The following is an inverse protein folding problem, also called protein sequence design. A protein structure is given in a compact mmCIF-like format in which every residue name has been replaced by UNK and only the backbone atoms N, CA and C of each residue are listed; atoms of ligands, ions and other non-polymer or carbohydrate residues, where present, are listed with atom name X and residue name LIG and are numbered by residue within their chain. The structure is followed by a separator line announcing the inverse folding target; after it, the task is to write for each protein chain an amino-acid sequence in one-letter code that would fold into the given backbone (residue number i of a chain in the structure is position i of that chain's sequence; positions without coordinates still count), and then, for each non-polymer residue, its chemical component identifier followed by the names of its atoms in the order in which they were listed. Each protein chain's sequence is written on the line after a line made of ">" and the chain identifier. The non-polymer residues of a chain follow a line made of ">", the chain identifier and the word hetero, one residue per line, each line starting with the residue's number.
data_IF_236756863570
#
_entry.id   IF_236756863570
#
_cell.length_a   1.000
_cell.length_b   1.000
_cell.length_c   1.000
_cell.angle_alpha   90.00
_cell.angle_beta   90.00
_cell.angle_gamma   90.00
#
_symmetry.space_group_name_H-M   'P 1'
#
loop_
_entity.id
_entity.type
_entity.pdbx_description
1 polymer ?
#
# COMPACT_ATOMS: atom_id res chain seq x y z
N UNK A 1 -7.79 -19.38 -17.84
CA UNK A 1 -6.63 -19.99 -17.87
C UNK A 1 -5.80 -19.65 -16.93
N UNK A 2 -5.12 -18.52 -17.51
CA UNK A 2 -3.51 -18.46 -16.90
C UNK A 2 -3.90 -17.93 -15.02
N UNK A 3 -4.98 -17.13 -14.65
CA UNK A 3 -5.27 -16.84 -13.47
C UNK A 3 -5.34 -17.87 -12.53
N UNK A 4 -6.34 -19.37 -13.34
CA UNK A 4 -6.38 -20.10 -12.20
C UNK A 4 -5.04 -21.23 -11.79
N UNK A 5 -4.03 -21.84 -12.75
CA UNK A 5 -3.06 -21.88 -12.80
C UNK A 5 -2.30 -21.23 -12.00
N UNK A 6 -1.71 -19.71 -11.93
CA UNK A 6 -1.24 -18.83 -11.44
C UNK A 6 -1.91 -19.27 -9.42
N UNK A 7 -2.95 -19.18 -9.33
CA UNK A 7 -4.09 -19.61 -8.27
C UNK A 7 -3.23 -21.02 -7.65
N UNK A 8 -3.40 -22.12 -8.44
CA UNK A 8 -3.08 -23.22 -7.85
C UNK A 8 -1.56 -23.63 -7.27
N UNK A 9 -0.40 -22.85 -8.35
CA UNK A 9 0.82 -22.64 -7.66
C UNK A 9 1.03 -22.24 -6.21
N UNK A 10 0.25 -21.14 -6.49
CA UNK A 10 -0.31 -20.00 -5.16
C UNK A 10 -0.14 -20.96 -3.36
N UNK A 11 -1.51 -21.68 -3.99
CA UNK A 11 -2.17 -22.51 -2.82
C UNK A 11 -0.97 -23.70 -2.52
N UNK A 12 -0.36 -24.05 -3.86
CA UNK A 12 1.11 -25.63 -3.47
C UNK A 12 1.96 -24.66 -2.64
N UNK A 13 2.24 -23.18 -2.64
CA UNK A 13 3.37 -22.64 -1.83
C UNK A 13 3.18 -21.99 -0.45
N UNK A 14 2.29 -22.41 0.07
CA UNK A 14 1.56 -22.33 1.31
C UNK A 14 2.28 -23.04 2.69
N UNK A 15 2.89 -23.08 3.63
CA UNK A 15 3.25 -23.74 4.52
C UNK A 15 2.39 -23.64 5.67
N UNK A 16 2.44 -24.48 5.55
CA UNK A 16 1.47 -24.98 7.77
C UNK A 16 1.84 -24.08 8.44
N UNK A 17 1.73 -23.31 9.62
CA UNK A 17 2.11 -22.35 10.43
C UNK A 17 2.44 -23.37 11.67
N UNK A 18 3.49 -22.48 12.09
CA UNK A 18 3.86 -23.02 13.65
C UNK A 18 3.43 -23.15 14.53
N UNK A 19 1.60 -22.01 14.71
CA UNK A 19 0.92 -21.88 15.88
C UNK A 19 1.93 -20.91 16.53
N UNK A 20 2.65 -20.03 16.23
CA UNK A 20 3.67 -18.92 17.50
C UNK A 20 2.22 -17.56 17.20
N UNK A 21 2.61 -17.06 18.56
CA UNK A 21 1.79 -16.11 18.53
C UNK A 21 1.28 -14.65 17.70
N UNK A 22 0.46 -14.53 17.03
CA UNK A 22 0.34 -12.98 16.25
C UNK A 22 1.28 -11.87 17.54
N UNK A 23 2.27 -11.35 16.49
CA UNK A 23 3.28 -10.05 17.34
C UNK A 23 2.08 -9.24 17.67
N UNK A 24 1.77 -8.33 18.17
CA UNK A 24 1.21 -7.10 18.40
C UNK A 24 1.81 -6.00 17.83
N UNK A 25 1.30 -5.28 16.94
CA UNK A 25 1.62 -3.88 16.20
C UNK A 25 2.03 -3.09 16.94
N UNK A 26 3.51 -2.65 16.90
CA UNK A 26 3.96 -1.62 17.37
C UNK A 26 4.19 -0.53 16.53
N UNK A 27 4.56 0.81 17.85
CA UNK A 27 4.22 2.18 16.84
C UNK A 27 4.93 2.35 15.46
N UNK A 28 6.54 2.11 16.36
CA UNK A 28 7.43 2.32 15.10
C UNK A 28 7.23 1.35 14.13
N UNK A 29 6.39 0.50 13.64
CA UNK A 29 6.15 -0.36 12.47
C UNK A 29 5.51 0.00 11.58
N UNK A 30 5.15 1.31 12.01
CA UNK A 30 3.83 2.52 11.08
C UNK A 30 5.15 2.77 9.97
N UNK A 31 6.71 3.11 10.74
CA UNK A 31 7.21 3.39 9.65
C UNK A 31 8.36 2.23 8.88
N UNK A 32 8.50 0.65 9.33
CA UNK A 32 8.90 -0.09 8.46
C UNK A 32 8.19 -1.20 7.57
N UNK A 33 6.85 -0.41 7.45
CA UNK A 33 6.16 -1.39 6.40
C UNK A 33 5.81 -2.27 6.64
N UNK A 34 5.43 -2.45 7.41
CA UNK A 34 4.53 -3.98 8.01
C UNK A 34 2.93 -3.34 7.81
N UNK A 35 2.20 -3.99 7.33
CA UNK A 35 0.48 -4.29 6.82
C UNK A 35 0.06 -5.32 7.83
N UNK A 36 -1.18 -5.04 8.79
CA UNK A 36 -1.73 -6.11 9.36
C UNK A 36 -3.14 -6.00 9.14
N UNK A 37 -3.72 -6.82 8.39
CA UNK A 37 -5.43 -6.33 8.28
C UNK A 37 -6.33 -7.48 8.79
N UNK A 38 -6.94 -7.81 9.05
CA UNK A 38 -8.14 -8.79 9.90
C UNK A 38 -9.36 -8.65 9.03
N UNK A 39 -9.74 -10.05 9.17
CA UNK A 39 -11.43 -10.59 8.49
C UNK A 39 -11.58 -11.50 9.54
N UNK A 40 -12.94 -10.99 10.02
CA UNK A 40 -13.84 -11.87 10.63
C UNK A 40 -15.01 -12.37 9.80
N UNK A 41 -14.82 -14.16 10.17
CA UNK A 41 -15.19 -14.92 9.54
C UNK A 41 -16.14 -15.73 10.25
N UNK A 42 -17.47 -16.48 9.84
CA UNK A 42 -18.10 -17.98 11.13
C UNK A 42 -17.49 -18.85 11.13
N UNK A 43 -16.55 -19.80 11.76
CA UNK A 43 -15.93 -20.67 11.67
C UNK A 43 -17.11 -22.02 11.05
N UNK A 44 -16.95 -23.07 11.00
CA UNK A 44 -17.38 -24.32 10.84
C UNK A 44 -18.75 -24.19 11.63
N UNK A 45 -17.65 -24.03 13.55
CA UNK A 45 -18.59 -24.57 14.36
C UNK A 45 -19.78 -23.38 14.68
N UNK A 46 -19.97 -22.25 13.50
CA UNK A 46 -20.80 -21.31 14.05
C UNK A 46 -20.36 -19.86 15.04
N UNK A 47 -19.15 -20.56 15.26
CA UNK A 47 -18.14 -19.56 16.59
C UNK A 47 -17.53 -18.36 15.18
N UNK A 48 -17.28 -17.29 15.99
CA UNK A 48 -16.49 -15.87 15.16
C UNK A 48 -15.29 -16.31 15.37
N UNK A 49 -14.64 -16.38 14.15
CA UNK A 49 -13.07 -16.58 13.74
C UNK A 49 -12.30 -15.53 13.17
N UNK A 50 -11.07 -14.71 13.71
CA UNK A 50 -10.64 -13.51 12.97
C UNK A 50 -9.24 -14.51 12.37
N UNK A 51 -9.27 -14.23 10.81
CA UNK A 51 -8.28 -14.11 10.58
C UNK A 51 -7.85 -12.88 10.20
N UNK A 52 -5.92 -13.17 10.63
CA UNK A 52 -5.52 -11.68 10.96
C UNK A 52 -4.16 -12.46 9.56
N UNK A 53 -3.46 -11.20 8.93
CA UNK A 53 -2.56 -11.17 7.60
C UNK A 53 -1.67 -10.60 8.04
N UNK A 54 -0.67 -10.60 8.14
CA UNK A 54 1.15 -9.83 8.78
C UNK A 54 1.39 -10.10 7.38
N UNK A 55 1.78 -8.50 6.79
CA UNK A 55 2.79 -8.70 5.37
C UNK A 55 3.79 -7.71 6.14
N UNK A 56 5.03 -8.14 5.71
CA UNK A 56 6.22 -7.16 5.56
C UNK A 56 7.12 -6.90 4.95
N UNK A 57 6.93 -5.60 4.42
CA UNK A 57 7.11 -4.81 3.14
C UNK A 57 8.72 -4.83 2.65
N UNK A 58 9.64 -4.89 3.67
CA UNK A 58 11.23 -5.34 3.28
C UNK A 58 11.40 -6.61 3.48
N UNK A 59 10.52 -7.83 3.08
CA UNK A 59 10.97 -8.97 3.49
C UNK A 59 11.15 -9.32 4.59
N UNK A 60 11.53 -10.96 4.90
CA UNK A 60 12.10 -11.37 5.78
C UNK A 60 13.80 -11.74 5.51
N UNK A 61 14.87 -10.48 6.19
CA UNK A 61 16.21 -10.30 5.83
C UNK A 61 16.94 -11.60 5.43
N UNK A 62 16.65 -12.45 5.51
CA UNK A 62 17.71 -13.80 5.04
C UNK A 62 16.88 -14.28 3.27
N UNK A 63 15.76 -13.66 2.66
CA UNK A 63 15.36 -14.02 1.03
C UNK A 63 15.30 -12.78 0.57
N UNK A 64 14.91 -11.43 1.18
CA UNK A 64 14.31 -10.22 0.58
C UNK A 64 13.02 -10.63 -0.10
N UNK A 65 12.28 -12.07 0.11
CA UNK A 65 11.23 -12.32 -0.22
C UNK A 65 10.25 -11.91 0.49
N UNK A 66 9.06 -11.14 -0.04
CA UNK A 66 8.14 -10.50 1.03
C UNK A 66 7.08 -12.20 1.17
N UNK A 67 6.62 -12.12 2.79
CA UNK A 67 5.46 -13.46 3.02
C UNK A 67 4.99 -12.67 3.63
N UNK A 68 3.50 -13.60 3.45
CA UNK A 68 2.23 -12.96 3.75
C UNK A 68 2.17 -14.46 5.23
N UNK A 69 2.17 -13.59 6.15
CA UNK A 69 1.43 -14.94 7.37
C UNK A 69 0.28 -14.36 7.84
N UNK A 70 -0.44 -15.54 7.91
CA UNK A 70 -1.55 -15.78 8.06
C UNK A 70 -1.81 -16.59 9.70
N UNK A 71 -3.10 -16.12 10.09
CA UNK A 71 -3.22 -15.88 11.62
C UNK A 71 -4.45 -16.20 11.67
N UNK A 72 -5.01 -17.06 12.21
CA UNK A 72 -6.24 -18.05 12.78
C UNK A 72 -6.19 -17.89 14.09
N UNK A 73 -7.04 -16.65 14.67
CA UNK A 73 -7.68 -16.27 16.23
C UNK A 73 -5.94 -15.97 17.00
N UNK A 74 -5.39 -15.55 16.11
CA UNK A 74 -3.73 -14.93 16.49
C UNK A 74 -2.70 -16.21 16.70
N UNK A 75 -2.90 -17.44 16.51
CA UNK A 75 -2.19 -18.11 16.15
C UNK A 75 -1.10 -18.22 14.95
N UNK A 76 -0.42 -18.39 14.20
CA UNK A 76 0.61 -18.58 13.09
C UNK A 76 -0.36 -19.75 12.81
N UNK A 77 -1.56 -19.30 11.33
CA UNK A 77 -2.24 -20.80 10.53
C UNK A 77 -1.55 -21.17 9.41
N UNK A 78 -0.52 -20.26 8.54
CA UNK A 78 -0.03 -20.78 7.36
C UNK A 78 0.95 -19.67 7.16
N UNK A 79 2.11 -19.33 6.24
CA UNK A 79 2.40 -18.68 5.64
C UNK A 79 2.72 -18.93 4.07
N UNK A 80 2.84 -17.96 2.90
CA UNK A 80 3.24 -18.37 1.81
C UNK A 80 3.45 -17.00 0.90
N UNK A 81 4.33 -16.60 0.05
CA UNK A 81 5.19 -16.24 -0.84
C UNK A 81 4.06 -15.38 -1.21
N UNK A 82 3.82 -14.11 -1.07
CA UNK A 82 3.06 -13.22 -2.22
C UNK A 82 4.17 -13.26 -3.73
N UNK A 83 2.58 -13.49 -4.98
CA UNK A 83 1.63 -13.15 -4.32
C UNK A 83 1.04 -14.88 -4.12
N UNK A 84 0.50 -14.36 -2.92
CA UNK A 84 -0.10 -15.76 -2.06
C UNK A 84 -1.99 -15.91 -2.58
N UNK A 85 -1.93 -17.33 -2.11
CA UNK A 85 -3.59 -17.83 -1.84
C UNK A 85 -3.49 -18.49 -1.04
N UNK A 86 -3.82 -18.27 0.57
CA UNK A 86 -4.39 -19.08 1.45
C UNK A 86 -5.57 -19.60 1.44
N UNK A 87 -6.11 -20.91 1.57
CA UNK A 87 -7.23 -21.76 1.97
C UNK A 87 -7.72 -21.40 3.45
N UNK A 88 -8.92 -20.62 3.35
CA UNK A 88 -9.79 -20.31 4.80
C UNK A 88 -11.19 -20.87 5.01
N UNK A 89 -11.65 -21.21 5.80
CA UNK A 89 -13.06 -21.62 5.90
C UNK A 89 -14.15 -20.10 5.08
N UNK A 90 -14.83 -21.23 4.50
CA UNK A 90 -15.85 -20.76 3.19
C UNK A 90 -14.92 -20.02 1.66
N UNK A 91 -14.05 -20.08 1.90
CA UNK A 91 -12.91 -19.98 0.42
C UNK A 91 -11.31 -19.58 1.02
N UNK A 92 -11.00 -18.39 -0.10
CA UNK A 92 -9.55 -18.15 0.17
C UNK A 92 -8.91 -16.26 0.16
N UNK A 93 -8.20 -16.41 1.01
CA UNK A 93 -7.40 -15.41 1.38
C UNK A 93 -6.37 -14.87 0.21
N UNK A 94 -6.75 -13.90 -0.35
CA UNK A 94 -5.94 -13.46 -1.78
C UNK A 94 -4.97 -12.55 -1.40
N UNK A 95 -3.56 -12.40 -1.18
CA UNK A 95 -2.55 -11.09 -0.81
C UNK A 95 -1.45 -11.04 -2.25
N UNK A 96 -1.37 -10.35 -2.15
CA UNK A 96 -0.09 -9.49 -3.40
C UNK A 96 0.02 -8.40 -2.56
N UNK A 97 1.41 -8.08 -3.09
CA UNK A 97 1.86 -6.76 -2.71
C UNK A 97 2.54 -5.78 -3.72
N UNK A 98 2.73 -4.49 -4.13
CA UNK A 98 3.35 -3.94 -4.93
C UNK A 98 5.07 -3.03 -4.17
N UNK A 99 5.94 -2.46 -4.90
CA UNK A 99 6.98 -1.92 -4.37
C UNK A 99 6.20 -0.44 -3.24
N UNK A 100 5.16 -0.51 -3.08
CA UNK A 100 4.66 0.93 -2.36
C UNK A 100 3.83 0.00 -0.92
N UNK A 101 3.98 -1.32 -1.45
CA UNK A 101 2.84 -1.85 -0.06
C UNK A 101 2.06 -3.19 -0.13
N UNK A 102 1.24 -3.30 0.47
CA UNK A 102 0.17 -4.12 -0.09
C UNK A 102 -1.02 -3.47 -0.99
N UNK A 103 -0.75 -4.43 -2.16
CA UNK A 103 -1.57 -3.94 -3.45
C UNK A 103 -2.98 -4.27 -3.49
N UNK A 104 -3.08 -6.02 -2.92
CA UNK A 104 -4.57 -6.91 -3.14
C UNK A 104 -4.53 -7.61 -1.52
N UNK A 105 -5.13 -7.01 -0.67
CA UNK A 105 -5.66 -8.00 0.51
C UNK A 105 -7.23 -8.48 0.11
N UNK A 106 -7.66 -9.54 0.40
CA UNK A 106 -9.19 -10.25 -0.02
C UNK A 106 -9.61 -11.31 -0.07
N UNK A 107 -10.45 -11.48 0.46
CA UNK A 107 -11.26 -12.98 0.86
C UNK A 107 -12.10 -13.16 -0.66
N UNK A 108 -12.03 -14.39 -1.25
CA UNK A 108 -12.70 -14.74 -2.10
C UNK A 108 -13.60 -15.87 -1.77
N UNK A 109 -14.70 -15.64 -1.80
CA UNK A 109 -15.74 -16.86 -0.81
C UNK A 109 -15.65 -18.09 -2.41
N UNK A 110 -16.09 -19.24 -2.01
CA UNK A 110 -16.17 -20.25 -2.66
C UNK A 110 -17.89 -19.88 -3.72
N UNK A 111 -18.46 -18.90 -3.38
CA UNK A 111 -19.33 -18.47 -3.96
C UNK A 111 -18.83 -17.03 -4.96
N UNK A 112 -17.83 -16.87 -5.35
CA UNK A 112 -17.16 -15.65 -6.03
C UNK A 112 -17.28 -14.73 -5.15
N UNK A 113 -18.18 -14.08 -4.19
CA UNK A 113 -18.18 -13.01 -3.70
C UNK A 113 -16.99 -12.75 -3.01
N UNK A 114 -16.40 -11.48 -3.05
CA UNK A 114 -15.29 -11.01 -2.96
C UNK A 114 -15.93 -9.62 -1.47
N UNK A 115 -14.64 -10.13 -0.34
CA UNK A 115 -14.43 -8.83 0.91
C UNK A 115 -13.31 -8.74 0.72
N UNK A 116 -13.10 -7.11 1.04
CA UNK A 116 -11.70 -6.28 1.25
C UNK A 116 -11.49 -6.88 3.48
N UNK A 117 -10.71 -7.11 3.23
CA UNK A 117 -9.80 -6.91 4.97
C UNK A 117 -9.79 -5.87 5.35
N UNK A 118 -9.72 -5.61 6.38
CA UNK A 118 -9.75 -4.12 7.50
C UNK A 118 -8.81 -4.47 7.87
N UNK A 119 -7.89 -3.13 7.85
CA UNK A 119 -6.34 -2.77 8.41
C UNK A 119 -6.82 -3.00 9.66
N UNK A 120 -5.46 -3.14 10.64
CA UNK A 120 -5.42 -3.08 12.33
C UNK A 120 -5.49 -1.75 12.73
N UNK A 121 -6.85 -1.09 13.69
CA UNK A 121 -6.75 -0.36 14.12
C UNK A 121 -5.49 1.33 14.28
N UNK A 122 -4.24 0.47 14.64
CA UNK A 122 -2.82 0.49 15.42
C UNK A 122 -2.05 1.02 14.05
N UNK A 123 -2.51 0.22 12.82
CA UNK A 123 -1.66 1.13 11.49
C UNK A 123 -2.00 2.12 11.08
N UNK A 124 -1.21 2.43 10.38
CA UNK A 124 -1.47 4.02 9.33
C UNK A 124 -2.84 4.05 9.00
N UNK A 125 -2.93 3.22 8.13
CA UNK A 125 -4.37 2.89 7.12
C UNK A 125 -5.17 2.08 8.10
N UNK A 126 -4.88 1.96 9.27
CA UNK A 126 -6.55 1.88 9.78
C UNK A 126 -6.79 2.95 10.72
N UNK A 127 -5.55 3.98 11.04
CA UNK A 127 -5.69 5.29 11.39
C UNK A 127 -6.27 6.34 10.20
N UNK A 128 -6.00 6.28 9.39
CA UNK A 128 -6.59 6.76 7.97
C UNK A 128 -7.94 5.94 8.12
N UNK A 129 -8.40 5.06 8.03
CA UNK A 129 -9.83 4.59 7.86
C UNK A 129 -10.60 5.05 9.01
N UNK A 130 -10.47 4.98 10.37
CA UNK A 130 -10.76 5.74 11.23
C UNK A 130 -11.47 7.38 10.66
N UNK A 131 -10.13 8.18 10.67
CA UNK A 131 -10.01 9.36 10.11
C UNK A 131 -11.58 9.59 9.10
N UNK A 132 -11.54 8.89 8.07
CA UNK A 132 -12.48 8.80 7.35
C UNK A 132 -13.62 8.82 7.70
N UNK A 133 -14.27 7.76 8.40
CA UNK A 133 -15.05 7.16 9.24
C UNK A 133 -15.47 8.51 9.88
N UNK A 134 -15.26 9.01 11.09
CA UNK A 134 -14.90 10.03 12.25
C UNK A 134 -15.54 11.17 11.61
N UNK A 135 -14.56 11.79 10.45
CA UNK A 135 -14.34 12.95 10.27
C UNK A 135 -13.98 13.11 8.76
N UNK A 136 -15.05 12.82 7.54
CA UNK A 136 -14.96 12.74 6.50
C UNK A 136 -15.17 14.08 5.95
N UNK A 137 -15.13 15.20 6.29
CA UNK A 137 -15.24 16.50 5.76
C UNK A 137 -13.70 16.65 6.26
N UNK A 138 -12.81 16.75 6.83
CA UNK A 138 -11.30 16.90 7.35
C UNK A 138 -10.62 15.54 6.29
N UNK A 139 -11.00 14.75 6.11
CA UNK A 139 -10.48 13.51 5.26
C UNK A 139 -10.47 14.32 3.22
N UNK A 140 -11.53 15.16 3.32
CA UNK A 140 -11.48 15.54 1.74
C UNK A 140 -10.98 16.37 2.05
N UNK A 141 -10.23 17.69 2.82
CA UNK A 141 -9.77 18.67 3.08
C UNK A 141 -8.48 18.64 2.66
N UNK A 142 -7.74 16.92 3.95
CA UNK A 142 -6.66 16.34 3.59
C UNK A 142 -5.96 16.23 2.66
N UNK A 143 -7.31 15.66 1.66
CA UNK A 143 -6.69 14.85 0.48
C UNK A 143 -7.01 16.27 -0.66
N UNK A 144 -7.66 17.22 -0.93
CA UNK A 144 -7.46 17.93 -1.53
C UNK A 144 -5.94 18.99 -1.43
N UNK A 145 -5.76 19.42 -0.34
CA UNK A 145 -4.41 20.14 0.12
C UNK A 145 -3.58 19.12 -0.48
N UNK A 146 -3.40 17.87 -0.37
CA UNK A 146 -2.41 16.73 -0.38
C UNK A 146 -2.23 17.09 -2.20
N UNK A 147 -3.36 17.28 -3.01
CA UNK A 147 -2.97 16.87 -4.24
C UNK A 147 -2.68 18.50 -4.51
N UNK A 148 -3.50 19.45 -3.74
CA UNK A 148 -2.95 20.58 -4.29
C UNK A 148 -1.28 20.65 -4.50
N UNK A 149 -1.10 20.57 -3.15
CA UNK A 149 0.53 20.49 -2.83
C UNK A 149 1.77 19.83 -3.48
N UNK A 150 1.04 18.36 -3.75
CA UNK A 150 1.87 17.71 -4.88
C UNK A 150 1.82 18.00 -6.38
N UNK A 151 0.48 19.29 -6.80
CA UNK A 151 0.87 19.82 -8.27
C UNK A 151 1.45 21.05 -8.34
N UNK A 152 1.31 21.57 -7.15
CA UNK A 152 2.14 22.54 -6.57
C UNK A 152 3.61 21.97 -6.82
N UNK A 153 3.96 21.15 -5.73
CA UNK A 153 5.53 20.31 -5.53
C UNK A 153 6.04 20.33 -7.52
N UNK A 154 5.14 19.24 -8.23
CA UNK A 154 5.86 19.08 -9.35
C UNK A 154 5.95 20.03 -10.23
N UNK A 155 4.81 21.15 -10.29
CA UNK A 155 5.07 22.65 -11.11
C UNK A 155 6.34 22.93 -11.04
N UNK A 156 6.74 23.61 -9.43
CA UNK A 156 7.89 23.95 -9.58
C UNK A 156 8.96 23.22 -9.18
N UNK A 157 9.12 22.00 -9.25
CA UNK A 157 10.12 21.51 -9.92
C UNK A 157 10.23 21.21 -11.19
N UNK A 158 9.09 21.29 -11.69
CA UNK A 158 9.77 21.57 -13.47
C UNK A 158 9.75 22.71 -13.82
N UNK A 159 9.45 23.74 -13.27
CA UNK A 159 10.02 25.08 -13.44
C UNK A 159 11.70 25.32 -13.14
N UNK A 160 11.64 24.66 -12.33
CA UNK A 160 13.63 24.69 -12.02
C UNK A 160 13.90 23.45 -13.04
N UNK A 161 13.42 22.61 -13.45
CA UNK A 161 14.85 21.75 -13.68
C UNK A 161 14.23 22.45 -15.96
N UNK A 162 13.34 23.36 -15.96
CA UNK A 162 13.83 24.26 -17.71
C UNK A 162 14.58 25.34 -17.90
N UNK A 163 14.79 26.10 -16.76
CA UNK A 163 15.71 26.22 -16.82
C UNK A 163 17.65 25.76 -17.15
N UNK A 164 17.85 24.80 -16.39
CA UNK A 164 19.06 24.00 -17.14
C UNK A 164 18.95 23.50 -17.86
N UNK A 165 17.54 22.96 -19.02
CA UNK A 165 17.31 22.66 -19.87
C UNK A 165 17.37 23.25 -20.93
N UNK A 166 16.83 24.57 -20.74
CA UNK A 166 17.50 25.60 -21.04
C UNK A 166 18.55 26.42 -22.13
N UNK A 167 19.72 25.84 -20.68
CA UNK A 167 20.97 26.23 -21.61
C UNK A 167 21.62 25.39 -21.98
N UNK A 168 21.12 24.02 -22.31
CA UNK A 168 21.96 22.87 -22.68
C UNK A 168 21.75 23.28 -24.57
N UNK A 169 23.12 23.36 -25.45
CA UNK A 169 23.06 23.95 -26.65
C UNK A 169 22.15 23.32 -27.71
N UNK A 170 21.52 22.50 -28.03
CA UNK A 170 20.72 22.20 -29.04
C UNK A 170 19.28 22.52 -28.78
N UNK A 171 18.87 23.29 -27.27
CA UNK A 171 17.86 23.68 -26.95
C UNK A 171 17.78 25.11 -26.98
N UNK A 172 18.65 25.83 -25.90
CA UNK A 172 19.03 27.04 -26.46
C UNK A 172 19.24 27.72 -27.72
N UNK A 173 19.21 26.75 -28.83
CA UNK A 173 19.70 27.14 -30.43
C UNK A 173 17.90 26.94 -30.58
N UNK A 174 17.21 26.75 -30.28
CA UNK A 174 16.07 26.58 -31.16
C UNK A 174 14.65 27.31 -30.46
N UNK A 175 15.02 27.60 -29.18
CA UNK A 175 13.69 28.61 -28.32
C UNK A 175 14.14 29.51 -27.49
N UNK A 176 15.74 29.60 -27.13
CA UNK A 176 16.30 30.79 -26.71
C UNK A 176 16.71 30.75 -25.27
N UNK A 177 17.05 31.20 -24.57
CA UNK A 177 17.38 30.96 -23.22
C UNK A 177 16.67 31.47 -22.02
N UNK A 178 16.02 30.68 -21.54
CA UNK A 178 15.07 31.12 -20.36
C UNK A 178 15.99 31.60 -19.03
N UNK A 179 15.72 32.57 -18.63
CA UNK A 179 16.19 33.01 -17.38
C UNK A 179 15.14 33.09 -16.38
N UNK A 180 15.39 32.15 -14.87
CA UNK A 180 13.74 32.07 -14.54
C UNK A 180 14.00 33.14 -13.48
N UNK A 181 13.28 34.00 -13.49
CA UNK A 181 13.16 34.82 -12.36
C UNK A 181 12.69 35.16 -11.04
N UNK A 182 12.69 33.23 -10.63
CA UNK A 182 12.39 32.74 -9.57
C UNK A 182 13.50 31.97 -8.70
N UNK A 183 14.16 32.49 -8.28
CA UNK A 183 15.31 32.04 -7.83
C UNK A 183 14.35 31.34 -5.93
N UNK A 184 14.23 30.01 -5.87
CA UNK A 184 13.54 29.61 -4.94
C UNK A 184 14.61 29.40 -4.03
N UNK A 185 14.61 29.77 -2.59
CA UNK A 185 15.76 29.49 -1.61
C UNK A 185 15.60 27.86 -1.17
N UNK A 186 16.43 27.52 -0.44
CA UNK A 186 16.89 26.04 -0.27
C UNK A 186 15.97 25.39 0.75
N UNK A 187 14.72 26.57 1.49
CA UNK A 187 13.92 25.81 2.47
C UNK A 187 12.83 25.23 1.82
N UNK A 188 12.49 26.15 0.77
CA UNK A 188 11.40 26.36 -0.44
C UNK A 188 11.32 24.44 -1.20
N UNK A 189 12.86 24.55 -1.24
CA UNK A 189 12.51 23.15 -2.20
C UNK A 189 12.76 21.68 -1.40
N UNK A 190 13.27 22.26 0.09
CA UNK A 190 13.28 21.25 1.25
C UNK A 190 11.75 21.17 1.34
N UNK A 191 10.93 21.88 1.41
CA UNK A 191 9.63 22.16 2.10
C UNK A 191 8.69 21.32 0.74
N UNK A 192 9.36 21.31 -0.62
CA UNK A 192 8.61 20.68 -1.36
C UNK A 192 8.61 19.28 -2.05
N UNK A 193 10.31 19.18 -1.68
CA UNK A 193 10.08 17.42 -1.27
C UNK A 193 9.55 16.86 -0.21
N UNK A 194 9.51 17.75 0.98
CA UNK A 194 8.45 16.93 2.03
C UNK A 194 7.49 16.92 1.72
N UNK A 195 6.69 17.94 1.10
CA UNK A 195 4.94 17.96 0.63
C UNK A 195 4.89 16.77 -0.17
N UNK A 196 5.57 16.55 -1.37
CA UNK A 196 5.44 15.83 -2.54
C UNK A 196 5.54 14.45 -1.56
N UNK A 197 6.68 13.96 -0.50
CA UNK A 197 6.45 12.66 0.05
C UNK A 197 5.75 12.43 1.13
N UNK A 198 4.98 13.37 1.54
CA UNK A 198 3.67 13.45 2.59
C UNK A 198 2.74 13.50 2.01
N UNK A 199 2.13 13.87 0.60
CA UNK A 199 1.33 13.57 -0.50
C UNK A 199 1.06 12.13 -1.42
N UNK A 200 2.27 11.70 -1.40
CA UNK A 200 2.55 10.28 -1.97
C UNK A 200 2.16 9.45 -0.46
N UNK A 201 2.63 9.76 0.35
CA UNK A 201 2.33 8.37 1.59
C UNK A 201 0.77 8.84 1.49
N UNK A 202 0.16 9.93 2.18
CA UNK A 202 -1.37 10.16 2.34
C UNK A 202 -2.27 9.51 1.01
N UNK A 203 -1.65 8.99 0.11
CA UNK A 203 -2.36 8.56 -0.99
C UNK A 203 -1.79 7.34 -0.58
N UNK A 204 -0.74 6.48 -0.24
CA UNK A 204 -0.31 5.34 -0.11
C UNK A 204 -0.86 4.26 0.89
N UNK A 205 -1.57 5.69 2.41
CA UNK A 205 -2.27 4.68 2.96
C UNK A 205 -3.88 5.01 2.75
N UNK A 206 -4.43 5.53 1.83
CA UNK A 206 -6.13 5.30 1.24
C UNK A 206 -6.05 3.96 0.33
N UNK A 207 -6.37 2.97 1.43
CA UNK A 207 -6.44 1.37 0.62
C UNK A 207 -7.43 1.25 -0.02
N UNK A 208 -8.02 2.63 -0.31
CA UNK A 208 -9.45 2.55 -1.53
C UNK A 208 -8.88 2.36 -2.62
N UNK A 209 -8.37 0.89 -3.07
CA UNK A 209 -7.89 0.29 -4.19
C UNK A 209 -9.16 0.67 -5.37
N UNK A 210 -8.90 1.78 -6.49
CA UNK A 210 -9.76 2.46 -7.56
C UNK A 210 -8.85 1.64 -8.34
N UNK A 211 -9.76 1.00 -9.42
CA UNK A 211 -9.73 0.08 -10.45
C UNK A 211 -8.56 0.98 -11.66
N UNK A 212 -9.02 1.95 -12.05
CA UNK A 212 -9.10 3.53 -12.93
C UNK A 212 -7.34 3.73 -13.00
N UNK A 213 -6.67 3.53 -11.62
CA UNK A 213 -5.10 3.53 -11.60
C UNK A 213 -4.18 2.70 -11.94
N UNK A 214 -4.79 1.67 -11.90
CA UNK A 214 -4.00 -0.02 -12.19
C UNK A 214 -3.77 -0.64 -13.75
N UNK A 215 -4.54 0.23 -14.41
CA UNK A 215 -4.64 -0.24 -16.02
C UNK A 215 -3.50 0.54 -16.80
N UNK A 216 -2.79 1.00 -16.15
CA UNK A 216 -1.76 1.93 -17.00
C UNK A 216 -0.27 1.18 -16.51
N UNK A 217 0.03 0.24 -15.32
CA UNK A 217 1.21 -0.39 -15.18
C UNK A 217 1.26 -1.62 -14.97
N UNK A 218 1.35 -2.36 -16.31
CA UNK A 218 1.69 -3.73 -16.75
C UNK A 218 2.71 -3.97 -17.68
#
# INVERSE_FOLDING_TARGET
>A
MLTEWRRHRAVRRVRPGDGSPLKRFRWWQLFLGRALLHLDLTGADGRPVRYSVDVRHQGSGETGQVVAQVYRDGRHHASSRVPAVVPVEGGAIEVATSAFGVKRCRYVTAAGAVRQLVPDPRSAEGRRARLEREHPSLSRVLGVVSVVALVVGVGLNLLQLLEPLSRIPPVAAAVGVFESPVHLPIWLNIGLGLAAALASTERALRLRYHWLLDGVGN
#
